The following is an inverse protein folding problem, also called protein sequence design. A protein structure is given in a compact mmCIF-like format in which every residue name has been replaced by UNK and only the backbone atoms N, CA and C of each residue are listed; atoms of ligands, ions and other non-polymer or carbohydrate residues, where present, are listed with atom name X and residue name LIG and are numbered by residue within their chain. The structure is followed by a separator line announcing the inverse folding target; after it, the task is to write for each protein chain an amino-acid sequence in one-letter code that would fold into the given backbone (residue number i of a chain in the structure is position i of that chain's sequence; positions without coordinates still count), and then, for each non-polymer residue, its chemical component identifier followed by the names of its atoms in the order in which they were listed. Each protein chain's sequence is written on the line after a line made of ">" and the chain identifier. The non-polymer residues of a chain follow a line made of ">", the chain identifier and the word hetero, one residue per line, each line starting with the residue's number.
data_IF_909580709089
#
_entry.id   IF_909580709089
#
_cell.length_a   1.000
_cell.length_b   1.000
_cell.length_c   1.000
_cell.angle_alpha   90.00
_cell.angle_beta   90.00
_cell.angle_gamma   90.00
#
_symmetry.space_group_name_H-M   'P 1'
#
loop_
_entity.id
_entity.type
_entity.pdbx_description
1 polymer ?
#
# COMPACT_ATOMS: atom_id res chain seq x y z
N UNK A 1 19.26 -25.92 -2.55
CA UNK A 1 19.79 -25.13 -3.45
C UNK A 1 18.44 -23.73 -3.80
N UNK A 2 18.45 -22.44 -3.46
CA UNK A 2 17.92 -21.45 -3.49
C UNK A 2 18.64 -20.66 -4.61
N UNK A 3 18.17 -20.84 -6.00
CA UNK A 3 18.78 -19.59 -6.56
C UNK A 3 17.85 -18.67 -6.91
N UNK A 4 18.35 -17.69 -6.22
CA UNK A 4 18.13 -16.00 -5.78
C UNK A 4 18.25 -15.49 -7.47
N UNK A 5 17.20 -15.50 -7.88
CA UNK A 5 17.40 -14.41 -9.71
C UNK A 5 17.62 -13.47 -9.81
N UNK A 6 19.53 -12.98 -10.24
CA UNK A 6 19.37 -11.85 -10.02
C UNK A 6 19.11 -10.71 -11.21
N UNK A 7 17.71 -9.81 -10.82
CA UNK A 7 17.36 -8.95 -11.68
C UNK A 7 18.16 -7.89 -12.55
N UNK A 8 18.89 -7.60 -12.00
CA UNK A 8 19.59 -6.89 -12.05
C UNK A 8 21.10 -6.78 -11.81
N UNK A 9 22.44 -6.66 -13.04
CA UNK A 9 23.74 -6.60 -12.77
C UNK A 9 24.35 -6.27 -11.74
N UNK A 10 23.81 -4.89 -11.25
CA UNK A 10 24.15 -4.17 -10.27
C UNK A 10 24.33 -4.74 -8.80
N UNK A 11 24.17 -5.60 -8.67
CA UNK A 11 23.90 -6.66 -7.43
C UNK A 11 25.07 -7.30 -7.10
N UNK A 12 26.07 -7.17 -8.29
CA UNK A 12 27.42 -7.88 -8.07
C UNK A 12 28.26 -6.96 -7.73
N UNK A 13 27.98 -5.75 -8.42
CA UNK A 13 29.33 -4.90 -7.51
C UNK A 13 29.02 -4.52 -6.11
N UNK A 14 27.97 -4.54 -5.54
CA UNK A 14 27.94 -4.00 -4.64
C UNK A 14 27.77 -5.15 -3.64
N UNK A 15 27.91 -6.02 -3.62
CA UNK A 15 28.19 -7.41 -2.87
C UNK A 15 29.33 -7.52 -1.96
N UNK A 16 30.58 -6.70 -2.89
CA UNK A 16 31.75 -6.71 -1.82
C UNK A 16 32.43 -5.19 -0.95
N UNK A 17 30.78 -4.26 -0.85
CA UNK A 17 30.71 -3.12 0.12
C UNK A 17 30.32 -3.45 1.25
N UNK A 18 30.90 -3.54 2.42
CA UNK A 18 30.25 -3.38 4.05
C UNK A 18 28.28 -2.95 3.77
N UNK A 19 27.37 -3.41 4.07
CA UNK A 19 26.50 -3.35 4.80
C UNK A 19 26.28 -1.99 5.79
N UNK A 20 26.13 -0.60 5.03
CA UNK A 20 26.03 0.80 6.28
C UNK A 20 24.35 0.19 7.24
N UNK A 21 24.15 -1.02 7.04
CA UNK A 21 22.75 -0.98 7.29
C UNK A 21 21.53 -2.25 6.88
N UNK A 22 20.61 -2.61 8.10
CA UNK A 22 19.15 -3.50 7.13
C UNK A 22 18.67 -2.77 6.06
N UNK A 23 18.84 -2.70 4.71
CA UNK A 23 18.83 -2.33 3.37
C UNK A 23 19.95 -1.96 2.50
N UNK A 24 20.69 -1.82 2.76
CA UNK A 24 22.10 -1.21 1.97
C UNK A 24 22.08 -1.83 0.70
N UNK A 25 21.34 -3.11 0.70
CA UNK A 25 20.90 -4.21 -0.64
C UNK A 25 20.02 -3.62 -1.21
N UNK A 26 19.56 -2.32 -1.14
CA UNK A 26 18.14 -1.67 -1.52
C UNK A 26 18.77 -0.60 -2.71
N UNK A 27 19.88 -0.14 -2.28
CA UNK A 27 20.60 0.78 -3.32
C UNK A 27 20.21 0.61 -4.84
N UNK A 28 19.54 1.73 -5.56
CA UNK A 28 19.38 1.71 -7.51
C UNK A 28 17.85 1.22 -7.07
N UNK A 29 17.06 0.59 -6.48
CA UNK A 29 15.89 0.53 -6.49
C UNK A 29 14.96 2.02 -7.05
N UNK A 30 14.63 1.81 -7.55
CA UNK A 30 13.86 2.95 -8.62
C UNK A 30 12.65 4.15 -7.59
N UNK A 31 12.77 4.90 -7.05
CA UNK A 31 11.80 5.42 -6.34
C UNK A 31 10.92 6.61 -6.29
N UNK A 32 11.03 6.58 -7.77
CA UNK A 32 10.33 7.57 -8.33
C UNK A 32 8.57 7.07 -8.50
N UNK A 33 7.69 7.57 -8.70
CA UNK A 33 6.23 7.21 -9.02
C UNK A 33 5.73 7.03 -10.33
N UNK A 34 6.55 7.02 -10.93
CA UNK A 34 6.53 6.02 -12.54
C UNK A 34 5.79 4.93 -12.36
N UNK A 35 5.01 4.74 -13.82
CA UNK A 35 4.55 2.73 -13.37
C UNK A 35 5.40 2.15 -13.42
N UNK A 36 6.69 2.40 -14.41
CA UNK A 36 7.61 1.54 -14.92
C UNK A 36 8.69 1.33 -13.10
N UNK A 37 8.70 2.27 -12.63
CA UNK A 37 9.49 2.11 -10.79
C UNK A 37 8.49 1.90 -10.04
N UNK A 38 7.38 1.67 -9.89
CA UNK A 38 6.23 1.13 -9.28
C UNK A 38 6.39 -0.32 -9.27
N UNK A 39 5.88 -0.73 -10.69
CA UNK A 39 6.30 -2.06 -11.13
C UNK A 39 7.24 -2.69 -10.48
N UNK A 40 8.63 -2.36 -10.56
CA UNK A 40 10.02 -2.66 -10.41
C UNK A 40 9.87 -2.95 -8.68
N UNK A 41 9.15 -1.97 -7.47
CA UNK A 41 9.39 -2.15 -6.41
C UNK A 41 8.11 -3.24 -5.71
N UNK A 42 7.13 -3.33 -6.58
CA UNK A 42 6.16 -4.13 -6.26
C UNK A 42 6.24 -5.34 -6.55
N UNK A 43 7.15 -5.80 -7.58
CA UNK A 43 7.55 -7.24 -8.09
C UNK A 43 8.93 -7.62 -7.32
N UNK A 44 9.50 -6.63 -6.48
CA UNK A 44 10.79 -6.72 -5.08
C UNK A 44 9.93 -6.74 -4.11
N UNK A 45 8.95 -6.03 -3.56
CA UNK A 45 8.69 -6.74 -2.47
C UNK A 45 7.62 -7.71 -2.69
N UNK A 46 7.04 -8.11 -3.68
CA UNK A 46 6.19 -9.63 -3.37
C UNK A 46 7.32 -10.61 -3.33
N UNK A 47 8.21 -10.40 -3.87
CA UNK A 47 9.25 -11.41 -3.80
C UNK A 47 9.83 -11.94 -2.13
N UNK A 48 9.98 -11.01 -1.75
CA UNK A 48 10.47 -10.12 -0.54
C UNK A 48 9.88 -10.84 0.64
N UNK A 49 8.44 -10.40 0.47
CA UNK A 49 7.80 -10.67 1.47
C UNK A 49 7.30 -11.93 2.04
N UNK A 50 7.07 -12.16 3.27
CA UNK A 50 7.20 -13.27 4.48
C UNK A 50 5.89 -13.93 3.85
N UNK A 51 5.78 -15.31 4.22
CA UNK A 51 4.04 -15.82 4.23
C UNK A 51 3.93 -16.03 5.61
N UNK A 52 3.20 -14.84 6.03
CA UNK A 52 2.00 -15.00 7.40
C UNK A 52 1.27 -16.19 7.40
N UNK A 53 1.39 -16.69 8.46
CA UNK A 53 0.16 -17.61 8.86
C UNK A 53 -1.08 -17.26 9.24
N UNK A 54 -0.97 -16.18 9.89
CA UNK A 54 -2.41 -15.33 10.29
C UNK A 54 -2.53 -14.10 9.20
N UNK A 55 -4.26 -14.11 9.28
CA UNK A 55 -4.95 -13.26 8.23
C UNK A 55 -4.64 -12.21 8.69
N UNK A 56 -4.89 -11.78 9.53
CA UNK A 56 -4.63 -10.08 10.25
C UNK A 56 -3.64 -9.55 10.01
N UNK A 57 -2.26 -10.59 10.51
CA UNK A 57 -1.05 -10.04 10.28
C UNK A 57 -0.48 -10.03 8.36
N UNK A 58 -1.20 -10.67 7.47
CA UNK A 58 -1.33 -10.68 6.19
C UNK A 58 -1.68 -9.41 5.51
N UNK A 59 -3.12 -9.09 6.16
CA UNK A 59 -3.66 -8.10 5.81
C UNK A 59 -2.90 -6.67 6.49
N UNK A 60 -2.20 -6.71 7.20
CA UNK A 60 -1.08 -5.42 7.51
C UNK A 60 -0.02 -5.45 6.85
N UNK A 61 0.72 -6.78 6.33
CA UNK A 61 1.83 -6.50 5.90
C UNK A 61 1.24 -6.14 4.39
N UNK A 62 0.07 -6.15 3.68
CA UNK A 62 -0.07 -5.83 2.27
C UNK A 62 0.02 -4.80 2.27
N UNK A 63 -1.16 -3.67 3.36
CA UNK A 63 -1.06 -2.29 3.55
C UNK A 63 0.25 -1.60 3.93
N UNK A 64 1.25 -2.33 4.51
CA UNK A 64 2.54 -1.97 4.70
C UNK A 64 3.29 -1.87 3.10
N UNK A 65 3.18 -2.84 2.47
CA UNK A 65 3.84 -3.12 1.00
C UNK A 65 2.78 -1.80 -0.02
N UNK A 66 2.17 -1.64 0.22
CA UNK A 66 0.73 -0.55 -0.17
C UNK A 66 1.34 0.94 -0.17
N UNK A 67 2.27 1.17 1.23
CA UNK A 67 2.26 2.59 1.46
C UNK A 67 3.64 2.91 0.68
N UNK A 68 4.26 1.91 0.24
CA UNK A 68 5.03 2.30 -0.65
C UNK A 68 4.60 2.99 -2.31
N UNK A 69 3.12 2.85 -2.43
CA UNK A 69 3.09 3.31 -3.57
C UNK A 69 1.53 4.14 -3.29
N UNK A 70 2.04 5.01 -2.11
CA UNK A 70 1.04 6.18 -1.95
C UNK A 70 1.52 7.36 -2.68
N UNK A 71 0.94 8.03 -3.33
CA UNK A 71 0.89 9.06 -4.13
C UNK A 71 0.45 11.10 -2.67
N UNK A 72 1.18 11.25 -2.29
CA UNK A 72 0.97 12.47 -1.66
C UNK A 72 0.13 13.34 -2.14
N UNK A 73 -0.65 14.32 -1.78
CA UNK A 73 -1.13 15.84 -2.46
C UNK A 73 -0.21 16.50 -2.57
N UNK A 74 -0.44 17.09 -3.72
CA UNK A 74 0.82 18.33 -4.18
C UNK A 74 2.08 17.34 -4.96
N UNK A 75 2.52 16.33 -4.95
CA UNK A 75 3.24 16.20 -6.09
C UNK A 75 3.56 16.29 -7.38
N UNK A 76 2.22 16.26 -7.59
CA UNK A 76 1.79 16.26 -9.04
C UNK A 76 1.12 17.51 -9.41
N UNK A 77 1.16 18.76 -8.46
CA UNK A 77 0.54 19.79 -8.72
C UNK A 77 1.33 20.75 -9.57
N UNK A 78 1.28 21.84 -10.87
CA UNK A 78 1.99 22.75 -11.21
C UNK A 78 1.30 24.26 -10.14
N UNK A 79 0.69 24.02 -9.12
CA UNK A 79 0.20 25.65 -8.35
C UNK A 79 0.18 24.54 -7.00
N UNK A 80 1.13 25.14 -6.08
CA UNK A 80 1.08 24.26 -4.48
C UNK A 80 -0.24 24.86 -3.68
N UNK A 81 -0.31 26.17 -4.35
CA UNK A 81 -1.85 26.87 -3.41
C UNK A 81 -3.16 26.37 -3.48
N UNK A 82 -3.02 25.87 -4.71
CA UNK A 82 -4.92 25.46 -4.16
C UNK A 82 -5.19 24.14 -4.64
N UNK A 83 -5.26 23.23 -3.73
CA UNK A 83 -5.93 22.08 -3.22
C UNK A 83 -7.07 21.75 -3.94
N UNK A 84 -7.35 20.82 -5.63
CA UNK A 84 -9.10 20.64 -6.02
C UNK A 84 -9.34 19.82 -4.78
N UNK A 85 -11.04 19.85 -5.48
CA UNK A 85 -12.22 18.99 -4.23
C UNK A 85 -11.48 17.76 -4.71
N UNK A 86 -10.73 17.05 -5.75
CA UNK A 86 -10.66 15.88 -6.12
C UNK A 86 -8.77 15.72 -6.22
N UNK A 87 -7.79 15.71 -5.56
CA UNK A 87 -6.38 15.96 -5.40
C UNK A 87 -5.95 14.81 -6.65
N UNK A 88 -4.79 14.87 -7.18
CA UNK A 88 -4.29 13.99 -7.78
C UNK A 88 -3.12 13.31 -6.80
N UNK A 89 -3.64 12.31 -5.87
CA UNK A 89 -3.00 11.47 -4.91
C UNK A 89 -3.78 10.25 -5.06
N UNK A 90 -3.13 9.50 -3.80
CA UNK A 90 -3.59 8.01 -3.99
C UNK A 90 -5.03 8.13 -2.94
N UNK A 91 -6.29 8.11 -3.32
CA UNK A 91 -7.72 8.23 -2.75
C UNK A 91 -7.51 7.42 -1.97
N UNK A 92 -7.82 5.97 -2.85
CA UNK A 92 -8.29 4.71 -1.70
C UNK A 92 -7.29 3.53 -2.16
N UNK A 93 -6.54 2.56 -0.97
CA UNK A 93 -5.93 1.87 -0.93
C UNK A 93 -6.65 0.41 -0.45
N UNK A 94 -6.41 -0.56 -1.61
CA UNK A 94 -7.75 -1.69 -1.77
C UNK A 94 -6.74 -3.01 -1.53
N UNK A 95 -6.86 -3.92 -0.40
CA UNK A 95 -6.32 -4.97 -0.75
C UNK A 95 -7.31 -6.32 -0.50
N UNK A 96 -7.59 -7.19 -1.29
CA UNK A 96 -8.51 -8.15 -1.30
C UNK A 96 -8.14 -9.67 -1.08
N UNK A 97 -8.75 -10.34 0.31
CA UNK A 97 -8.41 -11.73 0.31
C UNK A 97 -9.70 -11.91 -0.65
N UNK A 98 -9.19 -13.10 -1.60
CA UNK A 98 -9.83 -14.16 -2.91
C UNK A 98 -10.46 -15.35 -1.95
N UNK A 99 -9.75 -15.75 -1.08
CA UNK A 99 -9.72 -16.78 -0.60
C UNK A 99 -10.88 -16.65 0.98
N UNK A 100 -11.47 -15.56 1.15
CA UNK A 100 -12.23 -15.51 2.65
C UNK A 100 -13.29 -14.48 1.97
N UNK A 101 -13.18 -14.12 0.64
CA UNK A 101 -14.08 -13.41 0.23
C UNK A 101 -13.92 -11.79 0.38
N UNK A 102 -13.15 -11.47 1.27
CA UNK A 102 -13.08 -10.12 2.11
C UNK A 102 -12.34 -8.89 1.24
N UNK A 103 -12.89 -7.69 1.17
CA UNK A 103 -12.25 -6.83 0.97
C UNK A 103 -11.82 -5.48 1.63
N UNK A 104 -10.74 -4.95 1.84
CA UNK A 104 -9.98 -4.64 2.72
C UNK A 104 -9.74 -3.10 2.61
N UNK A 105 -10.10 -1.82 2.76
CA UNK A 105 -9.63 -0.94 2.05
C UNK A 105 -9.35 0.45 3.38
N UNK A 106 -8.98 1.64 3.45
CA UNK A 106 -8.81 2.79 3.57
C UNK A 106 -8.77 3.71 2.59
N UNK A 107 -8.97 4.82 3.06
CA UNK A 107 -9.19 6.11 2.08
C UNK A 107 -8.01 7.26 2.63
N UNK A 108 -7.53 8.43 1.91
CA UNK A 108 -6.66 9.57 1.99
C UNK A 108 -7.48 10.34 3.05
N UNK A 109 -8.40 10.11 3.51
CA UNK A 109 -9.08 10.77 4.78
C UNK A 109 -8.99 10.11 6.14
N UNK A 110 -9.37 8.70 6.05
CA UNK A 110 -9.07 7.75 7.31
C UNK A 110 -7.81 6.19 6.97
N UNK A 111 -7.00 6.64 7.62
CA UNK A 111 -6.33 5.40 7.59
C UNK A 111 -6.57 4.50 8.20
N UNK A 112 -7.73 3.87 9.02
CA UNK A 112 -8.23 3.09 9.57
C UNK A 112 -8.14 1.74 8.14
N UNK A 113 -7.76 0.32 8.52
CA UNK A 113 -8.11 -0.27 7.66
C UNK A 113 -10.02 -1.09 8.00
N UNK A 114 -10.78 -0.65 6.76
CA UNK A 114 -12.57 -1.41 7.01
C UNK A 114 -11.84 -2.34 6.12
N UNK A 115 -13.06 -3.59 6.34
CA UNK A 115 -12.83 -4.83 5.80
C UNK A 115 -14.62 -4.90 5.25
N UNK A 116 -14.91 -5.31 3.86
CA UNK A 116 -16.28 -5.43 3.42
C UNK A 116 -16.47 -7.27 2.98
N UNK A 117 -16.98 -7.80 4.08
CA UNK A 117 -17.30 -9.05 3.95
C UNK A 117 -18.02 -9.34 2.91
N UNK A 118 -17.60 -9.52 1.47
CA UNK A 118 -18.69 -10.06 -0.01
C UNK A 118 -19.60 -11.31 0.80
N UNK A 119 -19.43 -12.47 1.74
CA UNK A 119 -20.39 -13.52 2.58
C UNK A 119 -21.70 -12.60 2.77
N UNK A 120 -21.38 -11.82 3.65
CA UNK A 120 -22.23 -10.81 4.56
C UNK A 120 -23.22 -10.47 3.12
N UNK A 121 -23.21 -10.61 2.25
CA UNK A 121 -24.15 -9.38 0.75
C UNK A 121 -25.17 -10.78 0.54
N UNK A 122 -26.47 -10.24 0.49
CA UNK A 122 -27.20 -11.48 -0.58
C UNK A 122 -27.44 -10.79 -1.78
N UNK A 123 -26.53 -11.41 -2.38
CA UNK A 123 -26.91 -10.74 -3.80
C UNK A 123 -27.87 -10.57 -4.88
N UNK A 124 -28.55 -12.05 -4.53
CA UNK A 124 -29.68 -12.16 -5.13
C UNK A 124 -31.00 -11.01 -4.66
N UNK A 125 -30.73 -9.89 -3.38
CA UNK A 125 -31.99 -9.18 -3.24
C UNK A 125 -31.03 -7.67 -3.35
N UNK A 126 -29.73 -7.77 -3.52
CA UNK A 126 -29.30 -6.13 -3.51
C UNK A 126 -29.32 -5.94 -5.64
N UNK A 127 -30.03 -5.61 -5.66
CA UNK A 127 -30.11 -5.17 -7.36
C UNK A 127 -28.64 -3.67 -7.12
N UNK A 128 -28.88 -2.77 -6.59
CA UNK A 128 -28.06 -1.55 -6.12
C UNK A 128 -27.36 -1.14 -5.15
N UNK A 129 -26.56 -1.00 -4.62
CA UNK A 129 -26.11 0.09 -3.57
C UNK A 129 -24.91 0.56 -3.93
N UNK A 130 -24.82 1.92 -2.83
CA UNK A 130 -23.67 2.67 -2.81
C UNK A 130 -23.34 3.52 -1.30
N UNK A 131 -22.12 3.19 -1.27
CA UNK A 131 -21.99 4.62 0.41
C UNK A 131 -20.97 5.34 -0.03
N UNK A 132 -21.53 6.54 0.78
CA UNK A 132 -20.16 7.76 0.26
C UNK A 132 -19.25 7.00 2.07
N UNK A 133 -18.23 6.91 1.31
CA UNK A 133 -16.80 6.45 2.05
C UNK A 133 -16.32 7.15 3.43
N UNK A 134 -15.99 8.69 3.10
CA UNK A 134 -16.36 9.60 3.89
C UNK A 134 -16.77 10.88 3.86
N UNK A 135 -17.33 10.89 4.37
CA UNK A 135 -18.74 12.02 4.70
C UNK A 135 -17.84 13.24 5.47
N UNK A 136 -16.86 13.20 6.77
CA UNK A 136 -16.16 13.87 7.42
C UNK A 136 -15.23 14.49 6.91
N UNK A 137 -14.13 14.16 5.66
CA UNK A 137 -12.86 14.03 5.07
C UNK A 137 -12.22 14.46 6.04
N UNK A 138 -12.07 13.73 7.35
CA UNK A 138 -11.40 13.93 8.57
C UNK A 138 -10.44 12.38 9.21
N UNK A 139 -9.40 12.46 9.63
CA UNK A 139 -8.97 11.67 9.82
C UNK A 139 -9.08 11.28 11.53
N UNK A 140 -9.57 9.97 11.53
CA UNK A 140 -9.74 10.34 13.23
C UNK A 140 -8.53 10.16 14.13
N UNK A 141 -8.56 10.63 14.94
CA UNK A 141 -6.83 11.15 16.30
C UNK A 141 -7.44 10.76 17.39
N UNK A 142 -7.02 9.54 18.07
CA UNK A 142 -6.47 9.21 19.32
C UNK A 142 -5.98 10.10 20.35
N UNK A 143 -6.45 10.72 21.22
CA UNK A 143 -5.54 11.68 22.07
C UNK A 143 -5.10 10.88 23.18
N UNK A 144 -4.21 10.31 23.51
CA UNK A 144 -3.55 9.49 24.52
C UNK A 144 -3.24 10.50 25.52
N UNK A 145 -3.70 10.47 26.95
CA UNK A 145 -4.05 11.54 28.09
C UNK A 145 -2.57 10.42 28.94
N UNK A 146 -1.49 10.99 29.30
CA UNK A 146 -0.55 10.59 29.68
C UNK A 146 -0.16 10.78 31.20
N UNK A 147 -0.78 10.09 32.06
CA UNK A 147 -0.84 10.10 33.57
C UNK A 147 0.39 10.32 34.43
#
# INVERSE_FOLDING_TARGET
>A
STRYMTLFPYTTLFRSLNAFGGGSGLHGLPGDMTPPSRFIRAAFFQSTAPRLADEDATVMQAFHLLNNFDIPVGIQFSNPREVPNMPSATQVTIASDLRNQRLYYRTMYDSSIRCIDLKSINFQRVKFQFAILDLDKRQPIEYIRIR
#
